data_IF_187635037571
#
_entry.id   IF_187635037571
#
_cell.length_a   1.000
_cell.length_b   1.000
_cell.length_c   1.000
_cell.angle_alpha   90.00
_cell.angle_beta   90.00
_cell.angle_gamma   90.00
#
_symmetry.space_group_name_H-M   'P 1'
#
loop_
_entity.id
_entity.type
_entity.pdbx_description
1 polymer ?
#
# COMPACT_ATOMS: atom_id res chain seq x y z
N UNK A 1 -20.96 -1.83 -7.64
CA UNK A 1 -21.73 -3.09 -8.11
C UNK A 1 -21.09 -4.02 -6.21
N UNK A 2 -22.15 -4.08 -6.31
CA UNK A 2 -22.38 -5.15 -5.03
C UNK A 2 -22.16 -6.75 -5.24
N UNK A 3 -20.58 -7.00 -5.74
CA UNK A 3 -20.81 -8.19 -6.03
C UNK A 3 -21.01 -9.34 -4.52
N UNK A 4 -21.98 -10.66 -4.65
CA UNK A 4 -22.86 -10.71 -3.68
C UNK A 4 -21.45 -11.81 -3.62
N UNK A 5 -20.62 -12.16 -2.34
CA UNK A 5 -20.14 -13.57 -1.92
C UNK A 5 -20.07 -14.83 -2.01
N UNK A 6 -20.87 -15.25 -2.61
CA UNK A 6 -21.69 -16.74 -3.11
C UNK A 6 -21.12 -16.79 -4.61
N UNK A 7 -20.83 -15.70 -5.21
CA UNK A 7 -20.27 -15.46 -6.81
C UNK A 7 -18.90 -15.44 -7.04
N UNK A 8 -18.22 -15.24 -5.85
CA UNK A 8 -16.85 -15.39 -6.31
C UNK A 8 -16.00 -16.97 -5.72
N UNK A 9 -15.69 -17.60 -6.71
CA UNK A 9 -14.93 -18.92 -6.36
C UNK A 9 -14.25 -19.02 -5.25
N UNK A 10 -14.11 -19.94 -4.61
CA UNK A 10 -13.42 -19.88 -3.14
C UNK A 10 -12.26 -21.18 -3.63
N UNK A 11 -11.10 -20.88 -2.86
CA UNK A 11 -10.94 -19.73 -2.41
C UNK A 11 -10.17 -18.37 -2.56
N UNK A 12 -10.65 -17.02 -2.00
CA UNK A 12 -10.39 -16.28 -2.87
C UNK A 12 -10.17 -15.07 -1.28
N UNK A 13 -9.21 -14.05 -1.62
CA UNK A 13 -8.86 -12.64 -0.63
C UNK A 13 -9.81 -11.41 -1.72
N UNK A 14 -10.82 -11.26 -1.09
CA UNK A 14 -11.74 -10.39 -1.32
C UNK A 14 -11.70 -8.77 -0.01
N UNK A 15 -10.94 -8.21 -0.78
CA UNK A 15 -10.94 -6.60 -0.29
C UNK A 15 -12.25 -5.57 -0.66
N UNK A 16 -12.91 -5.24 0.56
CA UNK A 16 -13.76 -4.26 0.40
C UNK A 16 -13.43 -2.98 0.11
N UNK A 17 -13.56 -1.88 -0.89
CA UNK A 17 -12.92 -0.97 -1.44
C UNK A 17 -13.40 0.17 -0.64
N UNK A 18 -14.90 0.39 -0.03
CA UNK A 18 -15.31 1.01 1.17
C UNK A 18 -14.75 0.91 2.30
N UNK A 19 -14.38 -0.08 2.72
CA UNK A 19 -13.31 -0.33 4.02
C UNK A 19 -11.84 0.50 4.20
N UNK A 20 -11.72 -0.36 3.19
CA UNK A 20 -10.09 0.60 2.45
C UNK A 20 -10.09 1.79 2.75
N UNK A 21 -10.91 2.35 1.76
CA UNK A 21 -10.88 4.36 1.78
C UNK A 21 -11.63 4.54 3.29
N UNK A 22 -12.69 4.13 3.97
CA UNK A 22 -12.77 4.30 5.52
C UNK A 22 -11.56 4.65 6.22
N UNK A 23 -10.32 3.30 6.11
CA UNK A 23 -9.36 3.49 6.32
C UNK A 23 -8.37 4.66 5.98
N UNK A 24 -8.32 4.64 4.83
CA UNK A 24 -7.15 5.68 4.46
C UNK A 24 -7.99 7.01 4.69
N UNK A 25 -9.03 7.57 5.17
CA UNK A 25 -9.97 8.89 5.37
C UNK A 25 -9.13 8.82 7.06
N UNK A 26 -9.44 7.82 7.36
CA UNK A 26 -8.78 8.38 9.14
C UNK A 26 -7.91 8.43 8.90
N UNK A 27 -6.50 8.05 8.04
CA UNK A 27 -5.40 7.88 8.24
C UNK A 27 -4.98 9.49 7.33
N UNK A 28 -5.37 9.81 6.75
CA UNK A 28 -5.09 10.89 5.95
C UNK A 28 -5.77 12.35 6.82
N UNK A 29 -7.03 11.92 7.78
CA UNK A 29 -7.38 13.33 8.83
C UNK A 29 -5.92 13.41 10.25
N UNK A 30 -5.45 11.92 10.29
CA UNK A 30 -4.47 11.82 11.76
C UNK A 30 -3.26 12.39 10.77
N UNK A 31 -2.86 12.69 9.42
CA UNK A 31 -1.78 13.21 8.98
C UNK A 31 -2.20 14.60 9.42
N UNK A 32 -3.27 15.28 8.81
CA UNK A 32 -3.47 17.03 8.97
C UNK A 32 -3.51 17.26 9.99
N UNK A 33 -4.38 16.28 11.00
CA UNK A 33 -4.33 16.57 12.40
C UNK A 33 -3.16 16.95 13.21
N UNK A 34 -1.88 16.07 13.06
CA UNK A 34 -1.20 15.78 13.61
C UNK A 34 0.31 16.29 12.82
N UNK A 35 0.07 17.09 11.69
CA UNK A 35 1.31 17.38 10.83
C UNK A 35 2.03 16.45 11.06
N UNK A 36 1.60 15.25 10.05
CA UNK A 36 2.24 13.86 10.17
C UNK A 36 2.57 13.33 8.81
N UNK A 37 3.62 12.55 8.41
CA UNK A 37 2.80 12.01 6.71
C UNK A 37 2.92 10.50 7.73
N UNK A 38 2.15 9.60 6.89
CA UNK A 38 1.71 8.22 6.95
C UNK A 38 2.25 7.48 5.68
N UNK A 39 2.89 6.28 5.58
CA UNK A 39 3.51 5.91 4.44
C UNK A 39 2.86 4.31 4.40
N UNK A 40 2.51 3.56 3.36
CA UNK A 40 2.47 2.44 3.67
C UNK A 40 3.50 1.66 3.55
N UNK A 41 3.15 0.85 4.63
CA UNK A 41 4.50 -0.47 4.98
C UNK A 41 3.97 -1.64 3.69
N UNK A 42 4.95 -1.90 2.77
CA UNK A 42 4.47 -2.97 1.59
C UNK A 42 4.52 -4.20 2.53
N UNK A 43 5.59 -4.66 2.93
CA UNK A 43 5.64 -6.04 3.74
C UNK A 43 4.42 -6.56 4.57
N UNK A 44 3.32 -6.05 5.14
CA UNK A 44 1.93 -6.00 5.78
C UNK A 44 0.87 -5.99 4.37
N UNK A 45 1.07 -4.66 3.50
CA UNK A 45 0.17 -4.70 2.39
C UNK A 45 0.53 -4.28 1.19
N UNK A 46 0.61 -5.31 0.40
CA UNK A 46 1.22 -5.21 -1.74
C UNK A 46 -0.03 -5.62 -3.03
N UNK A 47 -1.37 -5.28 -1.91
CA UNK A 47 -2.33 -5.68 -3.26
C UNK A 47 -2.01 -4.26 -4.05
N UNK A 48 -1.13 -4.29 -5.09
CA UNK A 48 -0.79 -3.13 -5.94
C UNK A 48 -1.61 -2.75 -6.70
N UNK A 49 -2.76 -3.47 -7.17
CA UNK A 49 -4.25 -3.04 -7.62
C UNK A 49 -5.24 -1.85 -6.99
N UNK A 50 -4.67 -1.48 -5.75
CA UNK A 50 -5.34 -0.36 -5.11
C UNK A 50 -4.14 0.41 -4.73
N UNK A 51 -3.09 0.09 -4.91
CA UNK A 51 -2.16 1.42 -4.86
C UNK A 51 -2.00 2.67 -5.53
N UNK A 52 -2.98 2.49 -6.93
CA UNK A 52 -3.38 4.24 -7.27
C UNK A 52 -4.68 4.71 -6.52
N UNK A 53 -5.39 3.98 -5.50
CA UNK A 53 -6.01 4.81 -4.31
C UNK A 53 -5.24 5.15 -3.15
N UNK A 54 -4.34 4.43 -2.89
CA UNK A 54 -3.61 4.43 -1.60
C UNK A 54 -3.05 5.83 -1.59
N UNK A 55 -2.26 5.91 -3.05
CA UNK A 55 -1.34 7.22 -3.42
C UNK A 55 -2.13 8.71 -3.34
N UNK A 56 -3.29 8.37 -3.53
CA UNK A 56 -4.50 9.60 -2.84
C UNK A 56 -4.38 9.68 -1.91
N UNK A 57 -3.96 9.09 -0.34
CA UNK A 57 -4.39 9.14 0.76
C UNK A 57 -3.03 9.80 1.50
N UNK A 58 -2.34 8.81 1.23
CA UNK A 58 -1.10 8.49 2.06
C UNK A 58 0.07 9.19 1.33
N UNK A 59 1.32 9.64 2.20
CA UNK A 59 2.59 10.27 1.52
C UNK A 59 3.31 9.74 0.99
N UNK A 60 3.61 8.62 1.06
CA UNK A 60 4.48 7.46 0.38
C UNK A 60 3.99 5.70 0.92
N UNK A 61 5.23 5.22 0.22
CA UNK A 61 5.79 3.71 0.77
C UNK A 61 7.31 3.51 1.56
N UNK A 62 6.80 2.66 2.22
CA UNK A 62 8.23 2.25 2.55
C UNK A 62 8.44 0.43 2.16
N UNK A 63 9.68 0.13 1.67
CA UNK A 63 10.48 -1.17 1.06
C UNK A 63 11.67 -1.31 2.04
N UNK A 64 11.65 -2.57 2.56
CA UNK A 64 11.78 -3.88 3.21
C UNK A 64 13.19 -4.77 2.02
N UNK A 65 12.53 -4.76 1.00
CA UNK A 65 13.69 -5.11 -0.26
C UNK A 65 13.61 -4.86 -1.97
N UNK A 66 14.77 -4.63 -2.42
CA UNK A 66 14.54 -4.55 -3.66
C UNK A 66 13.65 -4.92 -4.33
N UNK A 67 12.55 -5.92 -4.27
CA UNK A 67 11.25 -6.11 -4.81
C UNK A 67 10.38 -5.16 -4.41
N UNK A 68 9.89 -4.76 -3.23
CA UNK A 68 8.95 -3.90 -2.52
C UNK A 68 9.91 -2.14 -3.23
N UNK A 69 11.00 -2.17 -3.40
CA UNK A 69 11.21 -1.27 -3.84
C UNK A 69 10.47 -0.72 -4.94
N UNK A 70 11.07 -1.57 -5.99
CA UNK A 70 10.34 -1.73 -7.25
C UNK A 70 9.07 -1.84 -7.53
N UNK A 71 8.49 -2.47 -6.96
CA UNK A 71 6.89 -2.58 -6.40
C UNK A 71 6.10 -0.88 -6.33
N UNK A 72 6.57 -0.50 -5.36
CA UNK A 72 6.22 0.89 -4.99
C UNK A 72 6.43 1.80 -5.98
N UNK A 73 7.89 1.59 -6.88
CA UNK A 73 8.31 2.57 -7.99
C UNK A 73 7.15 2.44 -9.37
N UNK A 74 6.87 0.98 -9.84
CA UNK A 74 6.29 0.26 -11.02
C UNK A 74 4.93 0.38 -11.16
N UNK A 75 4.49 0.15 -9.41
CA UNK A 75 3.04 0.25 -9.10
C UNK A 75 1.97 1.02 -8.74
N UNK A 76 2.72 1.53 -7.74
CA UNK A 76 1.95 2.70 -7.24
C UNK A 76 2.60 4.32 -7.36
N UNK A 77 3.83 3.89 -8.42
CA UNK A 77 4.04 5.76 -8.82
C UNK A 77 5.18 6.07 -8.38
N UNK A 78 5.58 5.78 -6.88
CA UNK A 78 6.57 7.01 -6.28
C UNK A 78 7.70 6.44 -5.80
N UNK A 79 8.17 7.01 -5.58
CA UNK A 79 10.25 6.71 -4.82
C UNK A 79 9.43 6.28 -3.68
N UNK A 80 9.75 5.41 -3.08
CA UNK A 80 9.68 5.11 -1.47
C UNK A 80 10.93 4.97 -0.12
N UNK A 81 10.23 4.64 0.97
CA UNK A 81 11.84 4.99 1.86
C UNK A 81 12.19 3.63 2.17
N UNK A 82 13.64 2.96 1.99
CA UNK A 82 14.14 2.10 1.82
C UNK A 82 14.88 1.36 3.22
N UNK A 83 14.10 0.54 3.84
CA UNK A 83 14.96 0.04 5.05
C UNK A 83 15.07 -1.25 4.75
N UNK A 84 16.30 -1.76 4.36
CA UNK A 84 16.69 -3.89 4.25
C UNK A 84 18.17 -3.95 5.43
N UNK A 85 17.57 -5.07 6.46
CA UNK A 85 18.42 -5.47 7.62
C UNK A 85 20.23 -5.78 6.63
N UNK A 86 20.04 -6.29 5.81
CA UNK A 86 21.28 -6.16 4.97
C UNK A 86 21.08 -6.38 3.47
N UNK A 87 21.89 -5.22 3.26
CA UNK A 87 21.63 -4.95 1.26
C UNK A 87 22.62 -5.82 0.60
N UNK A 88 22.60 -6.66 -0.48
CA UNK A 88 23.35 -7.49 -1.50
C UNK A 88 23.71 -6.25 -2.22
N UNK A 89 25.48 -6.44 -2.12
CA UNK A 89 25.86 -5.88 -3.65
C UNK A 89 25.55 -6.30 -5.05
N UNK A 90 24.78 -7.22 -5.11
CA UNK A 90 24.02 -7.57 -6.58
C UNK A 90 22.75 -6.60 -6.51
N UNK A 91 21.90 -5.72 -5.90
CA UNK A 91 21.00 -5.02 -5.80
C UNK A 91 21.66 -3.34 -5.65
N UNK A 92 22.65 -2.97 -5.74
CA UNK A 92 22.85 -1.65 -6.14
C UNK A 92 23.14 -1.59 -7.62
#
# INVERSE_FOLDING_TARGET
MHIQYPQIASPAYVLEEKLLLNNLRLMERVQKEAGVEIICALKGFSFYHVFGTIKKYLSGATASSLNEAKLAFEEMGIKCHAYTPAYLASEF
#
